data_IF_748267951406
#
_entry.id   IF_748267951406
#
_cell.length_a   1.000
_cell.length_b   1.000
_cell.length_c   1.000
_cell.angle_alpha   90.00
_cell.angle_beta   90.00
_cell.angle_gamma   90.00
#
_symmetry.space_group_name_H-M   'P 1'
#
loop_
_entity.id
_entity.type
_entity.pdbx_description
1 polymer ?
#
# COMPACT_ATOMS: atom_id res chain seq x y z
N UNK A 1 25.44 7.99 -11.02
CA UNK A 1 25.55 7.51 -9.60
C UNK A 1 25.79 6.03 -9.79
N UNK A 2 26.85 5.24 -8.97
CA UNK A 2 26.62 4.08 -8.99
C UNK A 2 25.94 2.83 -8.06
N UNK A 3 25.59 1.60 -8.33
CA UNK A 3 25.11 1.13 -7.33
C UNK A 3 25.47 1.09 -5.91
N UNK A 4 26.75 1.06 -5.63
CA UNK A 4 27.32 1.01 -4.51
C UNK A 4 27.39 2.25 -3.83
N UNK A 5 27.08 2.90 -4.27
CA UNK A 5 26.90 4.54 -3.92
C UNK A 5 25.50 5.23 -3.33
N UNK A 6 23.98 3.71 -4.34
CA UNK A 6 22.88 4.31 -4.06
C UNK A 6 22.67 3.14 -2.77
N UNK A 7 23.45 2.50 -2.42
CA UNK A 7 23.37 1.70 -1.61
C UNK A 7 23.45 1.79 -0.39
N UNK A 8 25.22 2.45 0.27
CA UNK A 8 25.64 3.20 1.23
C UNK A 8 24.57 4.74 1.37
N UNK A 9 23.78 5.26 0.91
CA UNK A 9 23.39 6.67 0.33
C UNK A 9 21.69 5.89 1.39
N UNK A 10 21.17 5.06 0.93
CA UNK A 10 19.88 4.46 1.38
C UNK A 10 20.90 3.79 3.01
N UNK A 11 21.23 3.05 3.15
CA UNK A 11 21.73 2.62 4.45
C UNK A 11 22.26 3.42 5.57
N UNK A 12 22.70 4.95 5.09
CA UNK A 12 22.87 5.55 5.56
C UNK A 12 21.48 6.84 6.56
N UNK A 13 20.41 6.80 5.58
CA UNK A 13 19.85 7.63 5.78
C UNK A 13 18.40 6.88 6.47
N UNK A 14 18.19 5.64 5.88
CA UNK A 14 17.74 4.10 6.97
C UNK A 14 17.84 4.46 8.45
N UNK A 15 19.13 4.53 8.98
CA UNK A 15 19.40 5.17 10.08
C UNK A 15 18.99 6.20 10.69
N UNK A 16 18.79 6.98 10.05
CA UNK A 16 18.29 8.75 10.88
C UNK A 16 17.17 8.65 10.53
N UNK A 17 16.08 7.72 9.67
CA UNK A 17 14.59 7.87 9.71
C UNK A 17 14.73 6.48 10.28
N UNK A 18 13.77 6.46 11.37
CA UNK A 18 12.79 5.26 12.34
C UNK A 18 13.31 4.08 11.22
N UNK A 19 13.77 3.34 10.76
CA UNK A 19 13.03 2.66 9.52
C UNK A 19 13.55 0.87 10.08
N UNK A 20 12.46 0.21 10.07
CA UNK A 20 12.20 -1.39 10.57
C UNK A 20 11.98 -1.92 9.78
N UNK A 21 12.84 -2.92 8.81
CA UNK A 21 11.99 -4.33 8.00
C UNK A 21 11.92 -5.29 8.75
N UNK A 22 10.04 -5.06 8.87
CA UNK A 22 9.40 -5.81 9.79
C UNK A 22 8.51 -7.24 8.98
N UNK A 23 8.86 -8.41 9.21
CA UNK A 23 8.50 -9.80 8.51
C UNK A 23 7.13 -9.78 8.00
N UNK A 24 7.11 -10.73 6.70
CA UNK A 24 5.56 -10.80 6.66
C UNK A 24 4.68 -11.29 7.92
N UNK A 25 5.38 -11.95 8.95
CA UNK A 25 4.80 -12.37 10.18
C UNK A 25 4.02 -11.26 11.27
N UNK A 26 4.99 -10.43 10.78
CA UNK A 26 4.18 -8.81 11.65
C UNK A 26 2.73 -8.28 10.82
N UNK A 27 2.66 -9.01 9.75
CA UNK A 27 1.03 -8.16 9.43
C UNK A 27 0.17 -9.55 9.20
N UNK A 28 0.54 -10.78 8.66
CA UNK A 28 -0.15 -12.06 9.12
C UNK A 28 -0.90 -12.42 10.58
N UNK A 29 0.20 -12.37 11.22
CA UNK A 29 -0.07 -12.65 13.01
C UNK A 29 -1.77 -11.83 13.60
N UNK A 30 -0.98 -10.16 13.37
CA UNK A 30 -2.81 -9.84 13.85
C UNK A 30 -4.30 -10.29 13.04
N UNK A 31 -3.81 -10.94 11.71
CA UNK A 31 -5.09 -11.22 10.72
C UNK A 31 -5.40 -12.61 11.42
N UNK A 32 -4.83 -13.46 11.99
CA UNK A 32 -4.86 -14.64 12.49
C UNK A 32 -5.34 -14.55 13.98
N UNK A 33 -5.30 -13.58 14.13
CA UNK A 33 -5.46 -13.48 16.30
C UNK A 33 -6.94 -12.58 15.59
N UNK A 34 -7.21 -12.19 14.90
CA UNK A 34 -8.48 -11.05 14.56
C UNK A 34 -8.07 -9.57 15.46
N UNK A 35 -6.68 -9.10 15.52
CA UNK A 35 -6.63 -8.08 16.11
C UNK A 35 -6.56 -7.04 14.46
N UNK A 36 -7.27 -5.88 14.25
CA UNK A 36 -7.59 -4.69 13.05
C UNK A 36 -5.92 -4.14 13.44
N UNK A 37 -5.41 -3.86 12.11
CA UNK A 37 -4.32 -2.77 11.70
C UNK A 37 -4.99 -2.30 10.57
N UNK A 38 -4.09 -1.03 10.21
CA UNK A 38 -3.94 -0.21 9.13
C UNK A 38 -2.37 -0.53 8.60
N UNK A 39 -2.31 -0.44 7.43
CA UNK A 39 -1.43 -0.51 6.71
C UNK A 39 -0.93 0.17 5.15
N UNK A 40 -0.38 1.52 5.04
CA UNK A 40 -0.54 1.85 4.02
C UNK A 40 1.26 2.56 3.31
N UNK A 41 1.36 2.45 2.01
CA UNK A 41 2.77 2.24 1.47
C UNK A 41 3.39 3.82 0.82
N UNK A 42 4.10 4.36 1.23
CA UNK A 42 4.69 5.29 0.28
C UNK A 42 5.96 5.17 -0.55
N UNK A 43 5.62 5.27 -1.86
CA UNK A 43 6.66 4.89 -3.34
C UNK A 43 6.89 6.18 -3.58
N UNK A 44 7.44 6.26 -4.86
CA UNK A 44 7.68 7.45 -5.79
C UNK A 44 6.74 8.49 -6.01
N UNK A 45 5.70 7.60 -6.28
CA UNK A 45 4.73 8.53 -6.52
C UNK A 45 4.18 9.69 -5.54
N UNK A 46 3.56 9.16 -4.25
CA UNK A 46 3.50 9.85 -3.35
C UNK A 46 4.31 10.84 -2.45
N UNK A 47 5.50 10.15 -2.60
CA UNK A 47 6.97 11.10 -1.91
C UNK A 47 6.77 12.29 -3.13
N UNK A 48 6.60 12.10 -4.43
CA UNK A 48 6.75 13.15 -5.57
C UNK A 48 5.62 14.10 -5.28
N UNK A 49 4.43 13.84 -5.50
CA UNK A 49 3.17 14.18 -5.14
C UNK A 49 3.28 15.56 -3.26
N UNK A 50 3.94 14.33 -2.66
CA UNK A 50 4.41 15.08 -1.13
C UNK A 50 4.87 16.40 -1.27
N UNK A 51 6.26 16.43 -2.06
CA UNK A 51 7.40 17.29 -2.38
C UNK A 51 7.09 18.48 -3.35
N UNK A 52 5.64 18.11 -3.54
CA UNK A 52 5.07 19.23 -4.85
C UNK A 52 5.39 19.26 -6.16
N UNK A 53 6.29 17.76 -6.98
CA UNK A 53 6.24 17.59 -8.25
C UNK A 53 5.77 17.68 -8.66
N UNK A 54 5.69 18.35 -10.02
CA UNK A 54 4.42 17.96 -11.34
C UNK A 54 4.64 17.40 -12.12
N UNK A 55 3.18 16.42 -12.93
CA UNK A 55 3.21 15.52 -13.72
C UNK A 55 2.56 14.34 -13.14
N UNK A 56 3.00 13.28 -13.40
CA UNK A 56 2.39 11.71 -13.01
C UNK A 56 3.22 11.14 -12.68
N UNK A 57 2.36 9.93 -12.05
CA UNK A 57 3.50 8.63 -11.07
C UNK A 57 3.44 7.92 -12.41
N UNK A 58 4.65 6.81 -12.34
CA UNK A 58 5.00 6.28 -13.56
C UNK A 58 3.97 5.49 -14.18
N UNK A 59 2.54 5.08 -13.42
CA UNK A 59 1.47 4.74 -14.19
C UNK A 59 0.04 5.50 -14.81
N UNK A 60 0.82 7.12 -14.76
CA UNK A 60 0.02 8.25 -15.11
C UNK A 60 -0.81 8.83 -14.08
N UNK A 61 -1.21 8.50 -12.89
CA UNK A 61 -1.77 9.53 -12.16
C UNK A 61 -1.00 10.71 -11.60
N UNK A 62 -1.74 11.69 -11.90
CA UNK A 62 -1.65 12.88 -11.85
C UNK A 62 -1.32 13.44 -10.60
N UNK A 63 -0.01 14.29 -10.16
CA UNK A 63 -0.09 15.12 -9.17
C UNK A 63 -0.97 15.69 -8.42
N UNK A 64 -2.05 15.84 -8.40
CA UNK A 64 -3.03 17.03 -8.13
C UNK A 64 -2.86 17.68 -6.80
N UNK A 65 -2.92 19.03 -6.88
CA UNK A 65 -2.16 20.01 -5.53
C UNK A 65 -3.06 19.25 -4.80
N UNK A 66 -4.30 19.14 -5.18
CA UNK A 66 -5.25 19.30 -3.40
C UNK A 66 -4.41 17.24 -3.32
N UNK A 67 -4.27 16.59 -3.97
CA UNK A 67 -3.67 14.90 -3.35
C UNK A 67 -2.58 15.16 -2.76
N UNK A 68 -1.86 16.38 -2.99
CA UNK A 68 -0.25 16.52 -2.55
C UNK A 68 -0.42 17.51 -0.59
N UNK A 69 -1.62 18.15 -1.06
CA UNK A 69 -1.82 18.88 0.61
C UNK A 69 -2.83 17.41 1.27
N UNK A 70 -3.26 16.72 0.94
CA UNK A 70 -3.80 15.30 1.54
C UNK A 70 -2.76 14.55 1.71
N UNK A 71 -1.95 14.45 1.12
CA UNK A 71 -0.90 13.06 1.54
C UNK A 71 -0.08 13.94 2.62
N UNK A 72 0.23 15.04 2.14
CA UNK A 72 1.27 15.87 3.16
C UNK A 72 0.76 15.91 4.92
N UNK A 73 -1.28 16.05 4.72
CA UNK A 73 -1.69 15.91 6.00
C UNK A 73 -1.32 14.86 6.39
N UNK A 74 -1.23 13.56 5.75
CA UNK A 74 -1.08 11.96 6.51
C UNK A 74 -0.01 11.97 7.23
N UNK A 75 1.18 12.90 6.65
CA UNK A 75 2.42 12.74 7.57
C UNK A 75 2.41 13.58 8.88
N UNK A 76 1.80 15.21 8.57
CA UNK A 76 1.27 16.00 9.67
C UNK A 76 0.74 15.45 10.87
N UNK A 77 -0.39 14.96 10.25
CA UNK A 77 -1.10 14.76 11.75
C UNK A 77 -1.22 13.11 11.84
N UNK A 78 -0.32 12.41 12.03
CA UNK A 78 0.11 10.87 11.88
C UNK A 78 -0.93 10.07 13.02
N UNK A 79 -1.74 9.14 12.36
CA UNK A 79 -2.18 8.32 12.96
C UNK A 79 -1.81 6.68 13.42
N UNK A 80 -2.12 5.85 14.61
CA UNK A 80 -1.46 5.15 15.16
C UNK A 80 -1.70 3.46 14.25
N UNK A 81 -0.97 3.66 12.68
CA UNK A 81 -0.77 2.36 12.36
C UNK A 81 0.63 2.73 10.93
N UNK A 82 0.45 1.37 10.80
CA UNK A 82 2.10 0.95 9.85
C UNK A 82 2.10 1.74 8.77
N UNK A 83 2.80 2.76 8.90
CA UNK A 83 3.64 3.90 7.43
C UNK A 83 5.00 2.94 7.08
N UNK A 84 4.30 2.28 5.85
CA UNK A 84 5.71 2.41 4.69
C UNK A 84 6.32 2.24 4.00
N UNK A 85 7.51 2.68 3.74
CA UNK A 85 8.57 3.48 2.61
C UNK A 85 9.05 2.30 1.81
N UNK A 86 9.04 2.33 0.35
CA UNK A 86 9.73 1.71 -0.98
C UNK A 86 11.20 1.67 -0.58
N UNK A 87 11.96 1.05 -0.15
CA UNK A 87 13.30 1.30 0.05
C UNK A 87 14.30 1.61 -1.32
N UNK A 88 13.33 1.90 -2.58
CA UNK A 88 14.12 2.59 -3.60
C UNK A 88 14.18 4.31 -3.62
N UNK A 89 13.23 4.16 -3.31
CA UNK A 89 12.72 5.93 -3.06
C UNK A 89 13.97 6.40 -2.36
N UNK A 90 14.65 6.05 -0.91
CA UNK A 90 15.60 6.12 -0.27
C UNK A 90 16.68 6.39 -0.87
N UNK A 91 16.90 5.58 -2.14
CA UNK A 91 18.34 5.94 -2.90
C UNK A 91 17.74 7.17 -4.16
N UNK A 92 16.54 7.44 -4.03
CA UNK A 92 16.65 8.16 -5.61
C UNK A 92 16.51 9.49 -4.58
N UNK A 93 15.44 9.83 -3.66
CA UNK A 93 15.16 11.08 -3.65
C UNK A 93 15.67 11.30 -1.75
N UNK A 94 15.86 10.27 -1.42
CA UNK A 94 16.21 10.21 0.37
C UNK A 94 16.56 11.47 1.36
N UNK A 95 16.92 12.36 0.32
CA UNK A 95 18.00 13.55 1.42
C UNK A 95 16.58 14.44 0.80
N UNK A 96 15.74 14.82 -0.10
CA UNK A 96 14.65 15.55 0.06
C UNK A 96 13.26 15.17 0.94
N UNK A 97 13.27 13.93 0.84
CA UNK A 97 12.51 13.03 1.58
C UNK A 97 13.15 13.05 3.24
N UNK A 98 13.90 13.56 3.53
CA UNK A 98 13.98 13.36 4.87
C UNK A 98 14.36 14.87 5.30
N UNK A 99 15.23 15.87 4.63
CA UNK A 99 14.49 17.29 4.82
C UNK A 99 13.18 17.47 4.93
N UNK A 100 12.01 17.39 4.19
CA UNK A 100 10.60 17.58 4.67
C UNK A 100 9.83 16.75 5.85
N UNK A 101 10.56 15.58 6.45
CA UNK A 101 10.14 15.34 7.34
C UNK A 101 11.00 15.67 8.42
N UNK A 102 12.33 16.00 8.22
CA UNK A 102 12.78 16.77 9.29
C UNK A 102 12.09 18.29 9.41
N UNK A 103 11.81 18.87 8.42
CA UNK A 103 11.17 20.41 8.50
C UNK A 103 10.14 19.83 9.41
N UNK A 104 9.16 19.30 9.05
CA UNK A 104 7.92 19.00 9.04
C UNK A 104 7.53 18.31 10.29
N UNK A 105 8.57 17.50 11.20
CA UNK A 105 8.47 17.18 12.79
C UNK A 105 7.88 16.28 12.81
N UNK A 106 8.24 15.09 11.17
CA UNK A 106 7.38 14.03 11.02
C UNK A 106 8.20 13.29 12.05
N UNK A 107 7.55 12.10 12.84
CA UNK A 107 8.64 11.04 13.88
C UNK A 107 7.63 9.76 13.59
N UNK A 108 7.35 9.36 12.64
CA UNK A 108 6.72 8.01 12.42
C UNK A 108 7.66 7.01 12.12
N UNK A 109 7.47 6.16 12.90
CA UNK A 109 8.06 4.85 12.80
C UNK A 109 8.04 4.48 10.82
N UNK A 110 8.72 3.94 10.35
CA UNK A 110 8.77 3.61 8.84
C UNK A 110 9.06 2.15 8.99
N UNK A 111 8.48 1.33 8.28
CA UNK A 111 8.24 0.06 7.82
C UNK A 111 8.81 -0.20 6.37
N UNK A 112 9.07 -1.42 6.00
CA UNK A 112 9.35 -1.65 4.45
C UNK A 112 8.18 -1.99 3.58
N UNK A 113 7.68 -0.69 2.79
CA UNK A 113 6.72 -1.08 1.90
C UNK A 113 6.75 -2.09 1.26
N UNK A 114 7.94 -2.93 0.55
CA UNK A 114 7.58 -4.25 -0.37
C UNK A 114 7.61 -5.50 0.21
N UNK A 115 7.46 -5.41 1.80
CA UNK A 115 6.91 -6.79 2.19
C UNK A 115 6.47 -7.59 1.33
N UNK A 116 4.98 -7.01 0.95
CA UNK A 116 4.08 -8.02 0.06
C UNK A 116 4.86 -8.41 -0.84
N UNK A 117 5.53 -7.54 -2.05
CA UNK A 117 5.91 -7.89 -2.94
C UNK A 117 6.93 -8.36 -3.06
N UNK A 118 8.07 -8.74 -2.40
CA UNK A 118 8.81 -9.85 -1.71
C UNK A 118 8.61 -10.89 -1.15
N UNK A 119 7.52 -10.88 -0.58
CA UNK A 119 6.94 -12.18 -0.43
C UNK A 119 6.35 -13.07 -1.42
N UNK A 120 5.66 -11.93 -2.45
CA UNK A 120 4.78 -12.39 -3.92
C UNK A 120 5.62 -13.25 -4.73
N UNK A 121 6.71 -12.24 -4.63
CA UNK A 121 7.92 -12.72 -5.40
C UNK A 121 8.65 -13.96 -5.62
N UNK A 122 9.11 -14.06 -4.14
CA UNK A 122 9.66 -15.17 -4.01
C UNK A 122 9.08 -16.42 -3.47
N UNK A 123 7.45 -16.34 -3.46
CA UNK A 123 6.24 -17.54 -3.68
C UNK A 123 6.38 -17.75 -2.14
N UNK A 124 6.60 -16.48 -0.91
CA UNK A 124 6.27 -16.96 0.32
C UNK A 124 5.33 -16.17 0.60
N UNK A 125 3.97 -15.60 -0.12
CA UNK A 125 3.04 -14.83 -0.05
C UNK A 125 1.42 -15.43 0.86
N UNK A 126 1.91 -16.81 0.49
CA UNK A 126 0.55 -17.95 1.00
C UNK A 126 -0.01 -17.58 2.80
N UNK A 127 0.98 -17.80 3.67
CA UNK A 127 0.31 -17.26 4.81
C UNK A 127 -0.37 -15.99 4.83
N UNK A 128 -0.03 -14.85 4.35
CA UNK A 128 -1.08 -13.92 4.22
C UNK A 128 -2.21 -14.15 3.35
N UNK A 129 -2.60 -14.57 2.14
CA UNK A 129 -3.10 -15.28 1.48
C UNK A 129 -4.20 -16.10 2.12
N UNK A 130 -3.77 -17.07 2.94
CA UNK A 130 -4.02 -17.92 3.57
C UNK A 130 -5.26 -17.12 5.22
N UNK A 131 -4.42 -16.26 5.76
CA UNK A 131 -5.31 -15.68 6.42
C UNK A 131 -6.33 -14.10 5.90
N UNK A 132 -5.74 -13.55 4.69
CA UNK A 132 -7.52 -13.21 4.27
C UNK A 132 -8.52 -13.77 4.05
N UNK A 133 -8.13 -15.31 3.29
CA UNK A 133 -9.45 -16.05 2.91
C UNK A 133 -10.01 -16.22 4.17
N UNK A 134 -10.30 -16.11 5.74
CA UNK A 134 -10.42 -16.18 6.67
C UNK A 134 -11.51 -15.14 6.94
N UNK A 135 -11.18 -14.02 6.23
CA UNK A 135 -12.24 -12.79 6.14
C UNK A 135 -13.20 -12.37 5.67
N UNK A 136 -13.75 -11.18 5.95
CA UNK A 136 -15.04 -10.82 4.96
C UNK A 136 -14.04 -9.76 4.23
N UNK A 137 -13.60 -9.80 2.60
CA UNK A 137 -13.16 -8.95 2.07
C UNK A 137 -13.98 -7.62 0.97
N UNK A 138 -13.82 -6.32 1.50
CA UNK A 138 -14.22 -5.50 0.58
C UNK A 138 -12.50 -4.97 -0.18
N UNK A 139 -13.01 -5.07 -1.57
CA UNK A 139 -11.35 -5.20 -2.68
C UNK A 139 -11.90 -3.51 -3.37
N UNK A 140 -11.05 -2.46 -3.09
CA UNK A 140 -11.10 -1.34 -3.56
C UNK A 140 -9.73 -1.28 -4.83
N UNK A 141 -10.40 -1.49 -6.29
CA UNK A 141 -9.64 -1.69 -7.40
C UNK A 141 -10.39 -1.39 -8.74
N UNK A 142 -9.11 -1.39 -9.36
CA UNK A 142 -9.86 -1.35 -10.60
C UNK A 142 -10.29 -2.23 -11.51
N UNK A 143 -11.12 -2.24 -12.60
CA UNK A 143 -11.91 -3.46 -12.70
C UNK A 143 -10.45 -4.61 -13.41
N UNK A 144 -9.77 -4.96 -13.72
CA UNK A 144 -9.15 -5.27 -14.17
C UNK A 144 -8.92 -6.48 -12.50
N UNK A 145 -8.85 -6.06 -11.87
CA UNK A 145 -8.86 -6.84 -10.27
C UNK A 145 -10.61 -7.58 -9.81
N UNK A 146 -11.54 -8.02 -10.77
CA UNK A 146 -12.40 -8.38 -10.28
C UNK A 146 -12.31 -9.80 -10.47
N UNK A 147 -11.36 -10.20 -11.28
CA UNK A 147 -10.81 -11.67 -11.58
C UNK A 147 -10.27 -12.42 -10.39
N UNK A 148 -9.80 -11.51 -9.27
CA UNK A 148 -9.66 -12.00 -7.91
C UNK A 148 -10.36 -12.65 -7.20
N UNK A 149 -11.55 -12.37 -6.99
CA UNK A 149 -12.66 -13.35 -6.55
C UNK A 149 -12.74 -15.12 -6.71
N UNK A 150 -12.44 -15.40 -5.43
CA UNK A 150 -12.43 -17.08 -5.22
C UNK A 150 -10.87 -17.75 -5.83
N UNK A 151 -10.53 -16.51 -6.61
CA UNK A 151 -8.90 -16.95 -7.03
C UNK A 151 -7.95 -16.76 -5.82
N UNK A 152 -7.48 -15.71 -5.37
CA UNK A 152 -6.70 -15.13 -4.60
C UNK A 152 -7.77 -15.63 -2.86
N UNK A 153 -8.57 -14.60 -2.99
CA UNK A 153 -9.79 -14.51 -1.78
C UNK A 153 -10.84 -14.24 -1.72
N UNK A 154 -12.24 -14.69 -1.06
CA UNK A 154 -13.52 -14.31 -1.41
C UNK A 154 -13.56 -12.53 -1.50
N UNK A 155 -14.33 -12.59 -2.24
CA UNK A 155 -14.61 -10.86 -2.09
C UNK A 155 -16.02 -10.70 -2.12
N UNK A 156 -16.57 -10.36 -0.88
CA UNK A 156 -18.12 -9.96 -0.53
C UNK A 156 -18.47 -8.67 -1.13
N UNK A 157 -17.80 -7.70 -1.38
CA UNK A 157 -17.82 -6.38 -2.26
C UNK A 157 -16.54 -6.15 -2.59
N UNK A 158 -16.97 -5.67 -4.19
CA UNK A 158 -16.08 -5.28 -5.26
C UNK A 158 -16.32 -3.71 -5.15
N UNK A 159 -15.58 -2.79 -4.70
CA UNK A 159 -15.55 -0.89 -5.04
C UNK A 159 -14.89 -0.74 -5.88
N UNK A 160 -15.54 -0.57 -7.31
CA UNK A 160 -14.71 -0.18 -8.47
C UNK A 160 -14.42 1.53 -8.51
N UNK A 161 -13.12 1.48 -8.92
CA UNK A 161 -12.62 3.12 -9.25
C UNK A 161 -11.80 3.15 -10.61
N UNK A 162 -11.77 4.03 -11.08
CA UNK A 162 -10.98 4.52 -12.32
C UNK A 162 -9.47 3.79 -12.34
N UNK A 163 -8.81 2.81 -13.29
CA UNK A 163 -7.55 2.77 -13.51
C UNK A 163 -6.94 4.08 -13.50
N UNK A 164 -7.09 5.10 -13.82
CA UNK A 164 -6.35 6.46 -13.90
C UNK A 164 -6.78 7.48 -13.12
N UNK A 165 -6.29 8.05 -12.20
CA UNK A 165 -6.85 9.40 -11.19
C UNK A 165 -7.56 9.14 -10.48
N UNK A 166 -8.31 7.82 -10.48
CA UNK A 166 -8.92 7.25 -9.05
C UNK A 166 -8.86 8.60 -7.74
N UNK A 167 -8.22 9.09 -7.59
CA UNK A 167 -8.52 10.07 -6.44
C UNK A 167 -9.50 11.36 -6.72
N UNK A 168 -9.87 11.41 -8.33
CA UNK A 168 -10.97 12.33 -8.34
C UNK A 168 -12.49 11.43 -7.87
N UNK A 169 -12.16 10.42 -7.74
CA UNK A 169 -13.32 9.51 -7.07
C UNK A 169 -13.28 9.36 -5.19
N UNK A 170 -12.42 10.65 -4.94
CA UNK A 170 -12.31 9.83 -3.49
C UNK A 170 -13.41 10.23 -2.69
N UNK A 171 -14.78 11.35 -2.48
CA UNK A 171 -15.32 11.69 -1.70
C UNK A 171 -16.83 10.30 -2.31
N UNK A 172 -16.41 9.36 -3.90
CA UNK A 172 -17.89 8.22 -3.68
C UNK A 172 -16.82 7.33 -2.63
N UNK A 173 -15.66 7.06 -2.87
CA UNK A 173 -15.05 5.52 -2.17
C UNK A 173 -14.73 5.71 -1.26
N UNK A 174 -14.66 6.57 -0.87
CA UNK A 174 -14.75 7.18 1.14
C UNK A 174 -16.48 6.69 1.57
N UNK A 175 -16.86 7.29 0.68
CA UNK A 175 -18.90 7.48 1.21
C UNK A 175 -18.88 5.44 1.05
N UNK A 176 -18.73 4.91 0.46
CA UNK A 176 -19.02 3.42 0.45
C UNK A 176 -17.67 2.72 1.19
N UNK A 177 -16.79 3.01 1.05
CA UNK A 177 -16.16 2.27 2.23
C UNK A 177 -16.46 1.96 3.92
N UNK A 178 -16.81 3.71 4.37
CA UNK A 178 -17.91 3.62 5.24
C UNK A 178 -18.88 3.38 5.67
N UNK A 179 -20.00 3.52 4.56
CA UNK A 179 -20.87 2.38 4.51
C UNK A 179 -20.50 1.33 4.51
N UNK A 180 -19.77 -0.06 4.55
CA UNK A 180 -19.40 -0.82 4.35
C UNK A 180 -18.93 -1.56 5.49
N UNK A 181 -18.08 -0.29 6.58
CA UNK A 181 -17.48 -1.04 7.51
C UNK A 181 -18.50 0.21 8.49
N UNK A 182 -19.53 0.23 8.28
CA UNK A 182 -20.78 0.57 9.54
C UNK A 182 -21.86 -0.03 9.69
N UNK A 183 -21.41 -2.09 8.95
CA UNK A 183 -22.27 -2.81 8.66
C UNK A 183 -21.68 -3.59 9.80
N UNK A 184 -20.54 -3.48 10.74
CA UNK A 184 -19.97 -4.59 11.87
C UNK A 184 -18.27 -4.04 11.68
N UNK A 185 -17.66 -5.57 12.42
CA UNK A 185 -16.43 -5.18 12.77
C UNK A 185 -15.34 -6.25 11.58
N UNK A 186 -14.17 -6.17 11.94
CA UNK A 186 -13.77 -7.44 11.36
C UNK A 186 -13.51 -7.59 9.82
N UNK A 187 -13.88 -6.41 8.98
CA UNK A 187 -13.97 -6.25 7.41
C UNK A 187 -12.26 -6.25 7.48
N UNK A 188 -12.22 -6.59 6.18
CA UNK A 188 -10.49 -6.62 5.42
C UNK A 188 -10.48 -5.33 4.56
N UNK A 189 -10.64 -4.06 4.30
CA UNK A 189 -10.58 -3.53 3.11
C UNK A 189 -9.06 -2.99 2.65
N UNK A 190 -9.17 -4.30 1.67
CA UNK A 190 -8.06 -4.40 0.33
C UNK A 190 -7.89 -3.27 -0.81
N UNK A 191 -7.29 -2.20 -0.90
CA UNK A 191 -6.89 -1.16 -1.82
C UNK A 191 -5.93 -1.39 -2.16
N UNK A 192 -6.06 -1.01 -4.03
CA UNK A 192 -5.25 -1.38 -4.91
C UNK A 192 -5.78 0.26 -5.81
N UNK A 193 -5.79 1.20 -4.81
CA UNK A 193 -6.09 2.43 -5.41
C UNK A 193 -4.88 3.78 -5.48
N UNK A 194 -3.78 3.23 -5.47
CA UNK A 194 -2.70 4.09 -6.36
C UNK A 194 -2.68 5.08 -4.86
N UNK A 195 -2.00 6.59 -4.93
CA UNK A 195 -1.91 7.38 -4.15
C UNK A 195 -3.05 7.44 -3.31
N UNK A 196 -4.59 7.29 -3.60
CA UNK A 196 -5.41 7.64 -3.26
C UNK A 196 -5.71 6.70 -1.44
N UNK A 197 -5.05 5.53 -1.85
CA UNK A 197 -4.84 4.74 -0.53
C UNK A 197 -4.56 5.14 0.92
N UNK A 198 -3.47 6.01 0.95
CA UNK A 198 -3.05 6.79 1.71
C UNK A 198 -3.42 7.30 2.38
N UNK A 199 -4.73 8.47 1.55
CA UNK A 199 -5.45 9.35 2.13
C UNK A 199 -6.81 8.81 2.67
N UNK A 200 -7.25 8.35 2.00
CA UNK A 200 -8.35 7.46 2.25
C UNK A 200 -8.42 6.62 3.81
N UNK A 201 -7.68 5.92 4.04
CA UNK A 201 -7.39 5.35 4.93
C UNK A 201 -6.77 6.23 5.72
N UNK A 202 -6.32 7.20 5.89
CA UNK A 202 -5.80 8.30 6.99
C UNK A 202 -6.86 8.69 7.41
N UNK A 203 -7.97 9.34 6.27
CA UNK A 203 -9.22 10.25 7.12
C UNK A 203 -9.93 9.32 7.75
N UNK A 204 -9.96 7.73 7.31
CA UNK A 204 -11.37 6.88 8.02
C UNK A 204 -10.50 5.99 8.91
N UNK A 205 -9.45 6.41 9.41
CA UNK A 205 -8.92 5.14 10.56
C UNK A 205 -9.25 5.78 12.19
N UNK A 206 -9.81 7.05 12.27
CA UNK A 206 -9.93 7.48 13.41
C UNK A 206 -11.31 7.07 13.83
N UNK A 207 -12.15 6.46 13.17
CA UNK A 207 -13.64 6.27 13.17
C UNK A 207 -13.90 4.16 12.86
N UNK A 208 -12.63 4.17 11.79
CA UNK A 208 -12.64 2.47 11.91
C UNK A 208 -11.58 1.44 11.70
N UNK A 209 -10.83 2.75 11.86
CA UNK A 209 -8.99 1.59 11.86
C UNK A 209 -8.74 0.62 13.08
N UNK A 210 -9.42 0.77 14.39
CA UNK A 210 -9.42 -0.02 15.10
C UNK A 210 -10.21 -1.21 15.11
N UNK A 211 -11.09 -1.24 14.19
CA UNK A 211 -12.31 -2.19 13.77
C UNK A 211 -12.13 -2.95 12.50
N UNK A 212 -11.47 -2.72 11.64
CA UNK A 212 -10.92 -3.03 10.23
C UNK A 212 -9.83 -2.94 9.88
N UNK A 213 -9.23 -3.68 9.05
CA UNK A 213 -8.18 -4.01 8.58
C UNK A 213 -8.16 -2.91 7.44
N UNK A 214 -7.92 -2.22 7.48
CA UNK A 214 -7.48 -0.92 5.99
C UNK A 214 -5.93 -1.32 5.47
N UNK A 215 -5.58 -2.35 4.75
CA UNK A 215 -4.77 -2.82 3.74
C UNK A 215 -4.19 -2.08 2.34
N UNK A 216 -3.11 -1.47 2.54
CA UNK A 216 -2.73 -1.36 0.97
C UNK A 216 -1.81 -2.12 0.49
N UNK A 217 -2.77 -3.02 -0.79
CA UNK A 217 -2.01 -3.84 -1.72
C UNK A 217 -1.26 -3.37 -2.69
N UNK A 218 -2.19 -2.07 -3.43
CA UNK A 218 -1.72 -1.35 -4.60
C UNK A 218 -1.52 -2.71 -5.96
N UNK A 219 -0.48 -3.03 -6.34
CA UNK A 219 0.05 -3.33 -7.13
C UNK A 219 0.50 -4.86 -7.18
N UNK A 220 0.37 -5.49 -5.56
CA UNK A 220 1.04 -6.91 -5.38
C UNK A 220 -0.15 -7.84 -6.44
N UNK A 221 -1.42 -7.18 -6.08
CA UNK A 221 -2.29 -8.39 -6.52
C UNK A 221 -2.46 -8.69 -8.62
N UNK A 222 -1.89 -7.73 -9.20
CA UNK A 222 -2.12 -7.65 -10.09
C UNK A 222 -1.63 -8.72 -11.23
N UNK A 223 -0.66 -9.54 -10.75
CA UNK A 223 0.16 -10.40 -11.72
C UNK A 223 -1.45 -11.92 -11.32
N UNK A 224 -2.22 -12.13 -10.35
CA UNK A 224 -3.04 -13.07 -10.29
C UNK A 224 -4.27 -12.30 -10.85
N UNK A 225 -4.59 -11.64 -11.56
CA UNK A 225 -5.58 -10.76 -12.24
C UNK A 225 -4.70 -10.77 -14.29
N UNK A 226 -3.66 -11.47 -14.57
CA UNK A 226 -2.41 -11.32 -15.42
C UNK A 226 -2.18 -9.84 -15.99
N UNK A 227 -1.74 -9.39 -15.00
CA UNK A 227 -1.52 -7.90 -15.15
C UNK A 227 0.28 -8.09 -14.63
N UNK A 228 0.73 -7.35 -15.58
CA UNK A 228 2.20 -7.09 -15.41
C UNK A 228 2.42 -5.33 -15.04
N UNK A 229 1.79 -4.88 -14.04
CA UNK A 229 1.90 -3.34 -14.10
C UNK A 229 3.29 -2.46 -13.92
N UNK A 230 3.86 -3.62 -12.82
CA UNK A 230 5.15 -2.74 -12.47
C UNK A 230 6.37 -3.60 -13.46
N UNK A 231 7.31 -2.52 -14.17
CA UNK A 231 8.65 -3.27 -14.60
C UNK A 231 9.64 -4.75 -14.58
N UNK A 232 9.30 -4.61 -12.76
CA UNK A 232 10.20 -5.61 -12.33
C UNK A 232 9.57 -7.06 -12.55
N UNK A 233 8.44 -6.97 -13.10
CA UNK A 233 7.40 -8.14 -12.80
C UNK A 233 7.36 -8.52 -14.51
N UNK A 234 7.53 -7.92 -15.54
CA UNK A 234 7.77 -8.33 -17.00
C UNK A 234 8.83 -8.97 -17.42
N UNK A 235 10.15 -9.26 -16.73
CA UNK A 235 11.22 -9.84 -17.14
C UNK A 235 11.09 -11.15 -15.84
N UNK A 236 9.70 -11.81 -15.31
CA UNK A 236 9.65 -13.01 -14.41
C UNK A 236 8.71 -13.77 -14.69
N UNK A 237 8.86 -15.04 -14.93
CA UNK A 237 8.03 -16.01 -15.00
C UNK A 237 7.14 -16.34 -13.64
N UNK A 238 5.89 -15.94 -13.63
CA UNK A 238 5.24 -15.79 -12.36
C UNK A 238 4.34 -17.02 -12.02
N UNK A 239 4.40 -17.89 -12.78
CA UNK A 239 3.75 -19.21 -12.99
C UNK A 239 3.84 -19.91 -11.33
N UNK A 240 4.93 -20.55 -11.04
CA UNK A 240 5.50 -21.12 -10.27
C UNK A 240 5.52 -20.23 -8.57
N UNK A 241 6.05 -18.85 -8.38
CA UNK A 241 5.39 -17.95 -7.42
C UNK A 241 3.86 -17.55 -7.28
N UNK A 242 3.39 -17.66 -8.34
CA UNK A 242 1.45 -17.82 -7.96
C UNK A 242 0.94 -19.01 -7.19
N UNK A 243 1.45 -20.08 -7.90
CA UNK A 243 1.25 -21.25 -7.66
C UNK A 243 1.41 -21.53 -6.35
N UNK A 244 2.54 -21.23 -5.70
CA UNK A 244 3.29 -21.23 -4.33
C UNK A 244 2.33 -20.29 -3.50
N UNK A 245 2.24 -19.14 -3.92
CA UNK A 245 1.30 -18.40 -3.14
C UNK A 245 -0.47 -18.24 -3.22
N UNK A 246 -0.31 -19.19 -3.84
CA UNK A 246 -2.35 -19.66 -3.72
C UNK A 246 -2.23 -20.93 -2.91
N UNK A 247 -1.30 -21.91 -2.60
CA UNK A 247 -1.34 -22.98 -1.37
C UNK A 247 -1.24 -24.12 -2.33
N UNK A 248 -1.25 -24.13 -3.80
CA UNK A 248 -0.94 -25.14 -5.10
C UNK A 248 0.50 -26.06 -4.90
#
# INVERSE_FOLDING_TARGET
>A
MSKLTKFVRSWWLRRRIRYEDLPLAAFVTPLEKGEPYSFTRFGDGEWYAILGDKGANADGHQYFPQLGADLRRTMEQPQPYHYGMQPSVMGLDGLRIRRYLEGAGVTVPWCNANVFHYANRDGELFPLVRALRAHRIVMIGAAHLRPLDGVVFPVAKFIEIPALNCYLEMDRVRAEVAEEAARGSGTVFAFAASMMTNVIVHDLFPEFGTRHWMLDFGSVLDVYAGVQSRSVYRDLDWTEAIRKNLGN
#
